data_IF_955262159638
#
_entry.id   IF_955262159638
#
_cell.length_a   1.000
_cell.length_b   1.000
_cell.length_c   1.000
_cell.angle_alpha   90.00
_cell.angle_beta   90.00
_cell.angle_gamma   90.00
#
_symmetry.space_group_name_H-M   'P 1'
#
loop_
_entity.id
_entity.type
_entity.pdbx_description
1 polymer ?
#
# COMPACT_ATOMS: atom_id res chain seq x y z
N UNK A 1 -29.24 5.59 -10.05
CA UNK A 1 -29.15 6.65 -10.39
C UNK A 1 -30.19 6.23 -11.99
N UNK A 2 -30.43 7.13 -12.47
CA UNK A 2 -31.42 7.02 -14.03
C UNK A 2 -30.77 7.99 -14.96
N UNK A 3 -29.76 7.54 -15.69
CA UNK A 3 -29.15 8.58 -16.73
C UNK A 3 -29.19 7.83 -18.17
N UNK A 4 -29.09 8.68 -19.15
CA UNK A 4 -29.56 7.72 -20.67
C UNK A 4 -28.03 7.18 -21.18
N UNK A 5 -27.05 8.09 -20.88
CA UNK A 5 -25.45 7.28 -20.70
C UNK A 5 -24.57 7.70 -19.82
N UNK A 6 -23.54 6.53 -19.49
CA UNK A 6 -22.97 6.54 -18.47
C UNK A 6 -21.49 6.02 -19.49
N UNK A 7 -20.59 6.89 -18.77
CA UNK A 7 -18.88 6.59 -18.94
C UNK A 7 -18.40 6.10 -17.61
N UNK A 8 -17.73 5.27 -17.63
CA UNK A 8 -16.96 4.60 -16.56
C UNK A 8 -15.53 4.93 -16.78
N UNK A 9 -14.59 5.62 -16.18
CA UNK A 9 -13.28 6.24 -16.12
C UNK A 9 -12.77 5.70 -15.16
N UNK A 10 -11.46 4.99 -15.83
CA UNK A 10 -10.87 4.17 -14.63
C UNK A 10 -9.23 4.47 -15.24
N UNK A 11 -7.93 4.26 -14.51
CA UNK A 11 -6.72 4.06 -14.42
C UNK A 11 -6.40 2.70 -14.47
N UNK A 12 -7.26 1.93 -14.28
CA UNK A 12 -6.48 0.34 -13.27
C UNK A 12 -7.39 -0.81 -13.66
N UNK A 13 -8.86 -0.50 -14.03
CA UNK A 13 -9.77 -1.96 -14.26
C UNK A 13 -9.43 -3.26 -14.57
N UNK A 14 -8.13 -3.53 -14.93
CA UNK A 14 -7.42 -4.96 -15.97
C UNK A 14 -6.29 -5.18 -14.64
N UNK A 15 -5.94 -4.53 -13.81
CA UNK A 15 -4.70 -4.95 -13.16
C UNK A 15 -4.79 -5.87 -11.81
N UNK A 16 -5.82 -6.13 -11.18
CA UNK A 16 -6.32 -6.66 -10.36
C UNK A 16 -7.45 -7.81 -10.17
N UNK A 17 -8.66 -7.31 -10.52
CA UNK A 17 -10.06 -7.93 -10.64
C UNK A 17 -10.64 -7.99 -11.60
N UNK A 18 -11.26 -9.33 -12.84
CA UNK A 18 -12.11 -9.01 -13.50
C UNK A 18 -13.43 -8.93 -13.12
N UNK A 19 -13.74 -9.02 -12.00
CA UNK A 19 -14.77 -8.66 -11.59
C UNK A 19 -15.21 -7.31 -11.42
N UNK A 20 -14.57 -6.50 -11.01
CA UNK A 20 -14.73 -4.74 -11.21
C UNK A 20 -14.61 -4.42 -12.57
N UNK A 21 -14.39 -4.94 -13.73
CA UNK A 21 -14.70 -4.83 -15.34
C UNK A 21 -15.92 -5.25 -15.53
N UNK A 22 -16.19 -6.40 -15.26
CA UNK A 22 -17.57 -6.68 -15.07
C UNK A 22 -18.74 -5.68 -14.49
N UNK A 23 -18.53 -5.39 -13.22
CA UNK A 23 -19.15 -4.29 -12.45
C UNK A 23 -19.03 -3.43 -13.49
N UNK A 24 -18.38 -2.30 -13.78
CA UNK A 24 -17.99 -1.35 -14.30
C UNK A 24 -18.99 -1.63 -15.76
N UNK A 25 -18.59 -2.66 -16.78
CA UNK A 25 -19.29 -2.75 -17.54
C UNK A 25 -20.96 -3.00 -17.66
N UNK A 26 -21.37 -3.58 -16.64
CA UNK A 26 -22.24 -3.84 -16.38
C UNK A 26 -23.39 -2.95 -15.90
N UNK A 27 -22.81 -1.49 -15.59
CA UNK A 27 -23.08 -0.64 -14.92
C UNK A 27 -23.13 -0.03 -16.20
N UNK A 28 -21.91 0.78 -17.15
CA UNK A 28 -21.99 1.30 -18.54
C UNK A 28 -23.13 0.98 -19.57
N UNK A 29 -23.24 -0.38 -19.64
CA UNK A 29 -23.72 -1.26 -20.55
C UNK A 29 -24.58 -2.79 -20.22
N UNK A 30 -25.42 -2.53 -19.43
CA UNK A 30 -25.92 -3.73 -18.88
C UNK A 30 -26.27 -4.76 -19.37
N UNK A 31 -25.71 -6.03 -18.92
CA UNK A 31 -25.92 -7.32 -19.99
C UNK A 31 -24.39 -7.32 -20.63
N UNK A 32 -24.21 -6.86 -21.25
CA UNK A 32 -23.06 -6.84 -22.43
C UNK A 32 -21.97 -7.62 -22.28
N UNK A 33 -21.92 -8.03 -20.96
CA UNK A 33 -21.01 -9.23 -20.76
C UNK A 33 -22.03 -10.55 -19.77
N UNK A 34 -23.32 -10.64 -20.13
CA UNK A 34 -23.70 -11.22 -19.58
C UNK A 34 -23.96 -11.79 -17.96
N UNK A 35 -24.39 -12.22 -17.26
CA UNK A 35 -24.51 -12.53 -15.76
C UNK A 35 -23.09 -12.86 -14.93
N UNK A 36 -22.99 -12.16 -13.65
CA UNK A 36 -21.91 -12.19 -13.40
C UNK A 36 -21.23 -13.70 -12.88
N UNK A 37 -21.95 -14.88 -12.30
CA UNK A 37 -21.74 -16.21 -12.44
C UNK A 37 -21.04 -16.75 -14.06
N UNK A 38 -22.05 -16.18 -14.87
CA UNK A 38 -21.87 -16.81 -16.66
C UNK A 38 -20.08 -16.16 -16.69
N UNK A 39 -19.75 -14.82 -16.45
CA UNK A 39 -18.64 -14.07 -16.84
C UNK A 39 -17.50 -14.66 -16.04
N UNK A 40 -17.71 -14.88 -14.78
CA UNK A 40 -16.61 -15.47 -13.57
C UNK A 40 -16.22 -17.07 -14.68
N UNK A 41 -17.29 -17.87 -14.81
CA UNK A 41 -16.68 -19.28 -15.21
C UNK A 41 -16.09 -19.02 -16.78
N UNK A 42 -16.45 -18.39 -17.48
CA UNK A 42 -16.53 -17.78 -18.69
C UNK A 42 -14.45 -17.25 -19.41
N UNK A 43 -14.58 -16.40 -17.45
CA UNK A 43 -13.51 -15.34 -18.34
C UNK A 43 -12.58 -15.03 -17.04
N UNK A 44 -13.03 -14.94 -16.08
CA UNK A 44 -12.17 -15.01 -14.96
C UNK A 44 -11.26 -16.01 -14.52
N UNK A 45 -12.16 -17.50 -14.05
CA UNK A 45 -12.02 -18.74 -13.52
C UNK A 45 -10.54 -18.57 -14.58
N UNK A 46 -11.36 -19.28 -15.93
CA UNK A 46 -9.78 -19.59 -16.86
C UNK A 46 -8.71 -18.86 -17.02
N UNK A 47 -8.54 -17.10 -16.71
CA UNK A 47 -7.79 -16.04 -17.06
C UNK A 47 -6.88 -16.28 -15.69
N UNK A 48 -7.20 -16.20 -14.16
CA UNK A 48 -6.87 -16.43 -12.90
C UNK A 48 -6.01 -17.86 -13.12
N UNK A 49 -6.49 -19.15 -13.51
CA UNK A 49 -5.93 -20.35 -13.32
C UNK A 49 -4.62 -20.36 -14.63
N UNK A 50 -5.13 -19.28 -15.52
CA UNK A 50 -3.80 -19.41 -17.07
C UNK A 50 -2.92 -18.69 -16.58
N UNK A 51 -2.63 -17.89 -15.22
CA UNK A 51 -1.92 -16.83 -15.17
C UNK A 51 -0.93 -17.89 -13.35
N UNK A 52 -1.16 -18.70 -13.13
CA UNK A 52 -0.28 -19.11 -11.97
C UNK A 52 0.64 -20.31 -12.76
N UNK A 53 1.62 -20.27 -11.78
CA UNK A 53 3.03 -20.57 -11.81
C UNK A 53 3.18 -22.33 -12.22
N UNK A 54 1.93 -22.79 -11.95
CA UNK A 54 2.03 -24.23 -11.59
C UNK A 54 0.82 -25.12 -12.95
N UNK A 55 0.72 -23.96 -13.67
CA UNK A 55 -0.54 -24.26 -15.01
C UNK A 55 0.40 -25.16 -16.14
N UNK A 56 -0.79 -25.83 -16.56
CA UNK A 56 -0.23 -26.72 -17.87
C UNK A 56 -0.77 -25.97 -18.77
N UNK A 57 -0.21 -26.62 -19.87
CA UNK A 57 -0.06 -25.78 -21.17
C UNK A 57 -1.33 -25.31 -22.10
N UNK A 58 -2.39 -26.41 -21.19
CA UNK A 58 -3.93 -26.13 -22.23
C UNK A 58 -4.07 -25.09 -21.48
N UNK A 59 -4.34 -25.65 -20.08
CA UNK A 59 -5.05 -24.13 -19.26
C UNK A 59 -4.67 -22.94 -19.38
N UNK A 60 -3.15 -22.36 -19.78
CA UNK A 60 -2.71 -21.23 -20.15
C UNK A 60 -3.05 -21.02 -21.56
N UNK A 61 -3.51 -22.19 -22.64
CA UNK A 61 -3.80 -21.76 -23.68
C UNK A 61 -5.68 -21.19 -23.48
N UNK A 62 -6.56 -22.12 -22.78
CA UNK A 62 -7.50 -21.77 -22.59
C UNK A 62 -7.87 -20.15 -21.67
N UNK A 63 -6.80 -19.69 -20.97
CA UNK A 63 -6.71 -18.54 -20.35
C UNK A 63 -6.54 -17.30 -22.00
N UNK A 64 -5.39 -17.65 -22.43
CA UNK A 64 -5.28 -17.02 -23.37
C UNK A 64 -6.49 -16.00 -24.17
N UNK A 65 -7.21 -17.64 -24.84
CA UNK A 65 -8.52 -17.36 -25.76
C UNK A 65 -9.49 -17.26 -24.92
N UNK A 66 -10.00 -16.80 -23.44
CA UNK A 66 -10.74 -16.79 -23.17
C UNK A 66 -10.33 -14.43 -22.71
N UNK A 67 -8.88 -13.95 -22.80
CA UNK A 67 -9.17 -12.81 -22.97
C UNK A 67 -9.23 -12.22 -24.06
N UNK A 68 -8.68 -13.20 -25.01
CA UNK A 68 -8.66 -12.76 -26.61
C UNK A 68 -10.52 -12.50 -26.74
N UNK A 69 -11.64 -13.58 -26.28
CA UNK A 69 -12.62 -13.32 -26.70
C UNK A 69 -12.98 -12.26 -25.84
N UNK A 70 -12.41 -11.85 -24.66
CA UNK A 70 -13.08 -10.43 -23.89
C UNK A 70 -12.79 -9.49 -24.81
N UNK A 71 -11.49 -9.63 -25.16
CA UNK A 71 -10.99 -8.68 -25.53
C UNK A 71 -11.87 -7.94 -27.19
N UNK A 72 -12.04 -9.17 -28.22
CA UNK A 72 -13.41 -8.43 -29.00
C UNK A 72 -14.64 -8.20 -28.74
N UNK A 73 -15.22 -8.99 -27.57
CA UNK A 73 -16.31 -8.28 -26.77
C UNK A 73 -16.46 -6.58 -26.50
N UNK A 74 -15.44 -6.45 -25.86
CA UNK A 74 -14.89 -5.28 -25.07
C UNK A 74 -14.74 -3.85 -26.60
N UNK A 75 -13.32 -4.40 -27.45
CA UNK A 75 -13.46 -3.50 -28.48
C UNK A 75 -14.39 -2.48 -28.51
N UNK A 76 -15.16 -2.47 -28.69
CA UNK A 76 -16.49 -1.54 -29.43
C UNK A 76 -16.67 -0.53 -28.33
N UNK A 77 -16.45 -0.90 -26.78
CA UNK A 77 -17.17 -0.52 -25.97
C UNK A 77 -15.99 0.58 -24.91
N UNK A 78 -15.25 0.02 -25.00
CA UNK A 78 -13.59 0.27 -24.42
C UNK A 78 -12.21 0.39 -25.44
N UNK A 79 -12.19 1.60 -24.55
CA UNK A 79 -11.20 2.39 -25.24
C UNK A 79 -9.99 2.49 -23.87
N UNK A 80 -8.92 2.12 -24.42
CA UNK A 80 -7.84 1.97 -23.54
C UNK A 80 -6.38 2.56 -24.06
N UNK A 81 -5.90 3.34 -24.24
CA UNK A 81 -4.28 4.19 -24.09
C UNK A 81 -3.34 4.34 -23.33
N UNK A 82 -1.97 3.87 -24.20
CA UNK A 82 -0.71 3.82 -23.14
C UNK A 82 0.20 4.82 -23.31
N UNK A 83 0.43 5.26 -22.56
CA UNK A 83 1.83 6.07 -22.58
C UNK A 83 2.60 5.96 -23.98
N UNK A 84 2.84 4.81 -24.56
CA UNK A 84 3.74 4.50 -25.56
C UNK A 84 3.08 5.19 -26.77
N UNK A 85 1.73 5.64 -26.79
CA UNK A 85 1.84 6.50 -27.98
C UNK A 85 2.38 7.96 -27.97
N UNK A 86 2.88 8.35 -26.89
CA UNK A 86 3.46 9.57 -26.72
C UNK A 86 5.19 10.11 -26.23
N UNK A 87 5.21 9.01 -26.35
CA UNK A 87 6.32 8.08 -25.06
C UNK A 87 7.48 9.06 -25.70
N UNK A 88 7.72 9.58 -27.15
CA UNK A 88 8.34 10.72 -27.95
C UNK A 88 8.36 12.21 -27.08
N UNK A 89 7.21 12.82 -26.51
CA UNK A 89 6.77 13.71 -25.95
C UNK A 89 6.91 13.74 -24.68
N UNK A 90 7.36 12.67 -23.94
CA UNK A 90 7.74 12.63 -22.23
C UNK A 90 9.29 12.53 -21.88
N UNK A 91 9.57 12.74 -21.42
CA UNK A 91 10.74 12.99 -20.67
C UNK A 91 11.53 11.18 -20.54
N UNK A 92 12.37 10.70 -20.39
CA UNK A 92 12.67 9.44 -19.86
C UNK A 92 12.38 8.87 -18.08
N UNK A 93 11.84 7.81 -17.93
CA UNK A 93 11.48 7.62 -16.78
C UNK A 93 12.60 6.78 -16.60
N UNK A 94 13.17 6.68 -15.46
CA UNK A 94 13.55 5.69 -14.71
C UNK A 94 13.64 5.28 -13.30
N UNK A 95 13.38 4.02 -13.32
CA UNK A 95 13.15 3.20 -12.24
C UNK A 95 13.59 2.54 -11.63
N UNK A 96 14.00 3.20 -9.90
CA UNK A 96 15.40 2.27 -9.35
C UNK A 96 14.56 1.63 -8.11
N UNK A 97 15.25 0.45 -8.10
CA UNK A 97 14.71 -0.28 -6.29
C UNK A 97 15.95 -0.19 -5.73
N UNK A 98 15.81 0.74 -4.32
CA UNK A 98 17.14 1.10 -3.36
C UNK A 98 16.64 0.14 -2.24
N UNK A 99 17.55 -1.16 -1.82
CA UNK A 99 17.29 -2.23 -0.64
C UNK A 99 17.93 -1.14 0.19
N UNK A 100 17.29 -1.17 0.98
CA UNK A 100 17.57 -0.35 2.77
C UNK A 100 17.60 -1.70 3.46
N UNK A 101 18.23 -1.79 4.08
CA UNK A 101 18.53 -2.86 5.80
C UNK A 101 18.30 -2.20 6.58
N UNK A 102 17.47 -3.03 7.33
CA UNK A 102 16.69 -2.25 8.77
C UNK A 102 18.56 -2.07 9.80
N UNK A 103 17.93 -0.76 10.76
CA UNK A 103 19.20 -0.47 11.52
C UNK A 103 19.12 -1.46 12.93
N UNK A 104 20.09 -1.92 13.02
CA UNK A 104 20.27 -2.68 14.32
C UNK A 104 18.85 -2.56 15.99
N UNK A 105 18.51 -1.37 15.64
CA UNK A 105 17.62 -0.83 16.32
C UNK A 105 16.42 -1.84 15.89
N UNK A 106 15.93 -1.01 14.44
CA UNK A 106 15.15 -1.53 13.92
C UNK A 106 14.81 -3.28 13.82
N UNK A 107 15.96 -4.19 13.83
CA UNK A 107 16.37 -5.57 14.02
C UNK A 107 16.41 -5.71 15.14
N UNK A 108 16.06 -5.24 16.46
CA UNK A 108 15.97 -5.64 17.49
C UNK A 108 14.46 -5.38 18.30
N UNK A 109 14.06 -4.94 17.64
CA UNK A 109 12.68 -3.95 17.70
C UNK A 109 11.55 -5.38 16.88
N UNK A 110 12.41 -5.50 15.99
CA UNK A 110 11.54 -6.77 14.68
C UNK A 110 11.29 -7.50 15.42
N UNK A 111 12.57 -8.13 15.90
CA UNK A 111 12.79 -9.63 16.47
C UNK A 111 11.92 -9.30 18.06
N UNK A 112 12.05 -8.59 18.80
CA UNK A 112 10.79 -8.57 19.71
C UNK A 112 9.32 -8.56 19.61
N UNK A 113 9.21 -8.08 18.67
CA UNK A 113 7.82 -8.14 17.96
C UNK A 113 7.61 -9.80 17.67
N UNK A 114 8.57 -10.52 16.95
CA UNK A 114 8.41 -11.59 16.38
C UNK A 114 8.54 -12.90 17.78
N UNK A 115 8.85 -12.58 19.05
CA UNK A 115 8.63 -13.83 20.21
C UNK A 115 7.65 -13.31 20.93
N UNK A 116 6.45 -12.57 20.09
CA UNK A 116 5.03 -12.26 21.46
C UNK A 116 4.69 -13.72 20.70
N UNK A 117 3.58 -14.01 22.05
CA UNK A 117 3.22 -15.68 21.98
C UNK A 117 2.27 -15.30 20.84
N UNK A 118 1.35 -14.51 20.67
CA UNK A 118 0.58 -13.89 19.02
C UNK A 118 1.46 -14.58 18.11
N UNK A 119 2.48 -13.73 17.63
CA UNK A 119 3.06 -14.56 16.24
C UNK A 119 3.02 -15.94 16.26
N UNK A 120 3.59 -16.43 17.14
CA UNK A 120 4.19 -18.09 17.76
C UNK A 120 2.65 -18.63 17.61
N UNK A 121 1.49 -18.40 17.83
CA UNK A 121 0.04 -18.79 17.48
C UNK A 121 -0.30 -18.15 16.33
N UNK A 122 0.12 -17.41 15.22
CA UNK A 122 -0.35 -16.92 13.80
C UNK A 122 0.72 -18.28 13.06
N UNK A 123 1.78 -18.30 12.78
CA UNK A 123 2.84 -19.51 12.55
C UNK A 123 2.40 -20.58 13.01
N UNK A 124 1.83 -21.12 13.74
CA UNK A 124 1.33 -22.72 14.11
C UNK A 124 -0.28 -22.43 13.76
N UNK A 125 -0.98 -21.09 13.28
CA UNK A 125 -2.19 -21.86 13.08
C UNK A 125 -2.89 -22.53 12.25
N UNK A 126 -2.26 -22.70 11.16
CA UNK A 126 -2.15 -23.59 9.97
C UNK A 126 -1.88 -25.46 10.23
N UNK A 127 -1.17 -25.45 11.40
CA UNK A 127 -0.77 -26.86 12.09
C UNK A 127 -1.65 -27.56 12.36
N UNK A 128 -2.03 -28.71 12.28
CA UNK A 128 -2.98 -30.07 13.28
C UNK A 128 -2.91 -29.28 14.74
N UNK A 129 -4.65 -29.24 15.04
CA UNK A 129 -4.72 -29.17 16.70
C UNK A 129 -3.75 -30.31 17.30
N UNK A 130 -3.19 -30.05 18.39
CA UNK A 130 -3.23 -31.28 19.70
C UNK A 130 -4.33 -31.60 20.49
N UNK A 131 -5.30 -30.86 20.11
CA UNK A 131 -6.36 -31.86 20.85
C UNK A 131 -7.35 -33.41 20.30
N UNK A 132 -6.14 -34.06 19.42
CA UNK A 132 -7.01 -35.02 18.76
C UNK A 132 -8.15 -34.80 17.42
N UNK A 133 -8.52 -33.38 17.07
CA UNK A 133 -9.85 -33.42 16.62
C UNK A 133 -9.45 -33.25 14.99
N UNK A 134 -8.30 -33.53 14.54
CA UNK A 134 -7.58 -33.89 13.12
C UNK A 134 -8.08 -32.51 12.37
N UNK A 135 -8.37 -30.99 13.52
CA UNK A 135 -8.46 -29.87 12.82
C UNK A 135 -6.95 -28.66 12.81
N UNK A 136 -7.11 -28.14 11.54
CA UNK A 136 -6.26 -26.61 12.00
C UNK A 136 -6.45 -26.19 13.06
N UNK A 137 -5.44 -25.87 14.10
CA UNK A 137 -5.07 -24.84 14.90
C UNK A 137 -6.44 -23.86 14.99
N UNK A 138 -5.91 -23.00 14.54
CA UNK A 138 -7.05 -21.85 14.22
C UNK A 138 -8.32 -21.99 13.79
N UNK A 139 -9.37 -23.20 13.47
CA UNK A 139 -10.28 -23.60 13.69
C UNK A 139 -10.73 -24.60 14.63
N UNK A 140 -9.79 -24.94 15.86
CA UNK A 140 -9.95 -25.38 16.90
C UNK A 140 -9.94 -24.92 18.13
N UNK A 141 -8.76 -25.24 18.65
CA UNK A 141 -8.66 -24.54 20.44
C UNK A 141 -7.80 -23.57 19.99
N UNK A 142 -6.98 -23.25 19.32
CA UNK A 142 -6.23 -21.28 19.10
C UNK A 142 -7.10 -20.63 17.98
N UNK A 143 -8.48 -20.78 18.20
CA UNK A 143 -9.65 -19.65 17.65
C UNK A 143 -8.68 -18.57 18.24
N UNK A 144 -8.41 -18.26 19.32
CA UNK A 144 -8.43 -16.74 19.87
C UNK A 144 -7.16 -16.87 20.56
N UNK A 145 -6.73 -15.91 20.99
CA UNK A 145 -5.27 -15.75 21.70
C UNK A 145 -5.52 -15.62 22.95
N UNK A 146 -5.05 -15.43 23.98
CA UNK A 146 -4.71 -15.21 25.58
C UNK A 146 -5.95 -14.36 25.98
N UNK A 147 -6.40 -13.10 25.36
CA UNK A 147 -6.59 -11.74 25.08
C UNK A 147 -8.24 -12.13 24.74
N UNK A 148 -8.82 -13.36 24.37
CA UNK A 148 -9.91 -13.44 23.77
C UNK A 148 -9.97 -12.89 22.30
N UNK A 149 -8.65 -12.51 21.60
CA UNK A 149 -8.98 -12.02 20.70
C UNK A 149 -8.67 -13.39 19.06
N UNK A 150 -9.77 -13.37 18.36
CA UNK A 150 -9.55 -13.98 16.90
C UNK A 150 -8.32 -13.95 16.44
N UNK A 151 -7.89 -15.08 16.01
CA UNK A 151 -6.56 -15.03 15.01
C UNK A 151 -6.28 -14.10 13.95
N UNK A 152 -7.65 -14.29 13.25
CA UNK A 152 -7.86 -13.47 12.16
C UNK A 152 -7.27 -11.96 11.99
N UNK A 153 -8.00 -11.46 13.05
CA UNK A 153 -7.30 -9.71 13.98
C UNK A 153 -5.99 -9.50 13.75
N UNK A 154 -5.03 -10.83 14.49
CA UNK A 154 -4.35 -10.36 14.93
C UNK A 154 -3.41 -10.90 13.45
N UNK A 155 -3.64 -11.21 12.62
CA UNK A 155 -2.64 -11.42 11.44
C UNK A 155 -2.74 -9.83 10.48
N UNK A 156 -3.45 -9.33 10.32
CA UNK A 156 -3.24 -7.96 10.01
C UNK A 156 -2.80 -6.80 10.93
N UNK A 157 -3.22 -7.03 12.08
CA UNK A 157 -2.56 -6.07 13.17
C UNK A 157 -0.97 -6.26 13.54
N UNK A 158 -0.35 -7.69 13.65
CA UNK A 158 1.22 -7.91 13.27
C UNK A 158 1.66 -7.53 12.05
N UNK A 159 0.82 -7.21 10.65
CA UNK A 159 1.56 -7.16 9.96
C UNK A 159 1.77 -5.66 9.82
N UNK A 160 0.81 -4.58 10.05
CA UNK A 160 0.91 -3.55 10.23
C UNK A 160 2.05 -2.67 11.39
N UNK A 161 2.38 -3.42 12.04
CA UNK A 161 3.58 -3.00 13.37
C UNK A 161 4.40 -3.14 12.75
N UNK A 162 4.73 -4.95 11.82
CA UNK A 162 6.36 -4.66 11.66
C UNK A 162 6.33 -4.36 10.57
N UNK A 163 5.50 -3.73 9.70
CA UNK A 163 5.79 -2.30 8.48
C UNK A 163 5.52 -1.23 8.80
N UNK A 164 5.27 -0.70 10.44
CA UNK A 164 5.36 0.36 11.05
C UNK A 164 7.06 0.25 11.38
N UNK A 165 7.59 -0.99 11.73
CA UNK A 165 8.98 -1.16 12.81
C UNK A 165 9.78 -1.05 11.05
N UNK A 166 9.45 -1.79 10.20
CA UNK A 166 10.57 -1.38 9.02
C UNK A 166 10.65 0.19 8.72
N UNK A 167 9.11 0.95 8.86
CA UNK A 167 9.48 2.10 8.24
C UNK A 167 10.19 3.14 8.89
N UNK A 168 9.69 3.25 10.31
CA UNK A 168 10.31 4.02 11.18
C UNK A 168 10.12 3.64 12.98
N UNK A 169 10.74 3.31 14.05
CA UNK A 169 10.35 2.46 15.32
C UNK A 169 9.12 3.16 15.62
N UNK A 170 9.59 4.70 15.77
CA UNK A 170 8.84 5.29 16.35
C UNK A 170 7.28 5.79 15.92
N UNK A 171 6.38 5.01 14.72
CA UNK A 171 5.86 4.85 14.33
C UNK A 171 4.82 3.74 15.25
N UNK A 172 5.53 2.83 16.16
CA UNK A 172 4.71 2.40 16.81
C UNK A 172 4.30 3.05 18.11
N UNK A 173 4.54 3.91 18.47
CA UNK A 173 3.48 4.70 19.41
C UNK A 173 2.73 6.27 19.16
N UNK A 174 2.57 6.22 17.48
CA UNK A 174 1.50 6.52 16.82
C UNK A 174 0.36 6.09 16.44
N UNK A 175 -0.48 6.90 17.42
CA UNK A 175 -2.21 6.34 17.07
C UNK A 175 -2.84 6.79 16.32
N UNK A 176 -1.81 7.38 15.12
CA UNK A 176 -3.09 7.43 13.91
C UNK A 176 -3.49 6.54 13.01
N UNK A 177 -4.65 6.68 12.77
CA UNK A 177 -5.42 5.80 11.39
C UNK A 177 -5.52 4.08 12.08
N UNK A 178 -5.59 3.76 13.21
CA UNK A 178 -6.44 2.07 13.96
C UNK A 178 -7.87 2.87 14.21
N UNK A 179 -8.34 1.63 13.93
CA UNK A 179 -10.03 1.68 14.30
C UNK A 179 -9.84 1.74 16.04
N UNK A 180 -10.67 2.38 16.96
CA UNK A 180 -10.95 2.42 18.52
C UNK A 180 -11.27 1.10 18.69
N UNK A 181 -11.69 0.11 18.24
CA UNK A 181 -11.32 -1.48 19.29
C UNK A 181 -9.92 -2.19 18.60
N UNK A 182 -9.25 -1.96 17.68
CA UNK A 182 -7.94 -2.12 16.91
C UNK A 182 -6.62 -1.20 18.12
N UNK A 183 -7.22 -0.11 17.82
CA UNK A 183 -6.11 0.84 18.90
C UNK A 183 -5.85 0.06 20.01
N UNK A 184 -6.81 -0.13 20.92
CA UNK A 184 -6.16 -0.43 22.74
C UNK A 184 -5.36 -1.96 22.63
N UNK A 185 -5.81 -2.42 21.33
CA UNK A 185 -4.83 -3.96 21.83
C UNK A 185 -3.51 -3.62 20.75
N UNK A 186 -3.27 -3.21 19.85
CA UNK A 186 -2.12 -2.51 19.16
C UNK A 186 -1.15 -1.69 19.87
N UNK A 187 -2.15 -0.87 21.00
CA UNK A 187 -1.19 -0.11 21.86
C UNK A 187 -0.73 -1.01 23.07
N UNK A 188 -1.28 -1.78 23.91
CA UNK A 188 -1.05 -3.13 24.83
C UNK A 188 0.26 -3.91 23.72
N UNK A 189 0.27 -4.22 22.83
CA UNK A 189 1.25 -5.13 21.96
C UNK A 189 2.31 -3.89 21.94
N UNK A 190 2.36 -2.74 21.61
CA UNK A 190 3.41 -2.23 21.63
C UNK A 190 4.03 -1.76 22.64
N UNK A 191 3.60 -2.05 23.86
CA UNK A 191 3.53 -1.44 24.97
C UNK A 191 4.76 -2.59 25.59
N UNK A 192 4.11 -3.81 25.34
CA UNK A 192 4.58 -5.01 25.86
C UNK A 192 6.36 -4.83 25.14
N UNK A 193 6.18 -4.95 24.30
CA UNK A 193 7.22 -4.98 22.83
C UNK A 193 8.35 -3.62 23.57
N UNK A 194 7.96 -2.18 23.82
CA UNK A 194 8.70 -2.00 24.07
C UNK A 194 9.00 -1.45 25.97
N UNK A 195 8.72 -2.18 26.84
CA UNK A 195 9.25 -2.72 27.91
C UNK A 195 10.64 -2.99 27.59
N UNK A 196 10.93 -3.73 26.58
CA UNK A 196 12.45 -4.05 26.55
C UNK A 196 13.43 -2.98 25.65
N UNK A 197 12.70 -2.16 25.80
CA UNK A 197 13.45 -0.66 25.00
C UNK A 197 13.38 0.75 25.86
N UNK A 198 13.44 1.04 27.27
CA UNK A 198 12.74 1.98 27.86
C UNK A 198 13.30 3.51 27.91
N UNK A 199 15.05 3.29 27.14
CA UNK A 199 15.66 4.57 27.24
C UNK A 199 14.63 4.84 25.37
N UNK A 200 14.22 4.75 24.62
CA UNK A 200 13.57 5.21 23.99
C UNK A 200 12.14 5.29 24.03
N UNK A 201 11.96 4.78 24.94
CA UNK A 201 10.19 5.32 25.20
C UNK A 201 10.52 6.74 25.83
N UNK A 202 11.04 6.92 26.33
CA UNK A 202 11.30 8.42 27.22
C UNK A 202 11.74 9.15 26.21
N UNK A 203 12.45 9.03 25.34
CA UNK A 203 13.12 9.96 24.06
C UNK A 203 11.84 10.37 23.38
N UNK A 204 11.06 9.24 22.62
CA UNK A 204 9.80 9.27 22.29
C UNK A 204 9.00 10.58 23.02
N UNK A 205 8.54 10.34 24.13
CA UNK A 205 7.89 10.74 25.38
C UNK A 205 8.39 12.09 25.30
N UNK A 206 9.63 12.62 25.28
CA UNK A 206 10.33 14.25 25.49
C UNK A 206 10.61 14.83 24.21
N UNK A 207 10.67 13.92 23.10
CA UNK A 207 11.06 14.47 21.69
C UNK A 207 10.45 13.78 20.66
N UNK A 208 9.35 13.54 20.47
CA UNK A 208 8.30 12.71 19.81
C UNK A 208 9.24 13.44 18.28
N UNK A 209 9.57 13.98 17.95
CA UNK A 209 9.37 14.70 16.14
C UNK A 209 11.21 15.07 16.30
N UNK A 210 11.98 15.15 17.22
CA UNK A 210 13.37 14.51 16.77
C UNK A 210 13.75 13.03 17.09
N UNK A 211 12.84 12.30 17.49
CA UNK A 211 12.84 10.74 17.26
C UNK A 211 12.28 10.20 16.27
N UNK A 212 11.41 11.23 15.37
CA UNK A 212 10.72 10.83 14.43
C UNK A 212 11.91 11.15 12.71
N UNK A 213 12.65 11.94 13.34
CA UNK A 213 13.35 12.58 12.05
C UNK A 213 15.22 11.68 12.05
N UNK A 214 15.30 11.13 13.21
CA UNK A 214 16.20 10.61 13.67
C UNK A 214 16.76 9.20 12.42
N UNK A 215 17.80 8.89 11.83
CA UNK A 215 18.33 7.79 11.20
C UNK A 215 18.54 6.69 11.71
N UNK A 216 18.90 6.52 12.95
CA UNK A 216 18.93 5.77 13.84
C UNK A 216 17.84 4.99 13.67
N UNK A 217 16.65 5.11 14.28
CA UNK A 217 15.59 4.31 14.12
C UNK A 217 14.91 4.20 12.55
N UNK A 218 15.64 4.45 11.77
CA UNK A 218 15.10 3.98 10.04
C UNK A 218 16.29 4.02 9.21
N UNK A 219 16.47 2.27 9.16
CA UNK A 219 17.55 2.66 7.39
C UNK A 219 17.05 2.98 6.40
N UNK A 220 15.57 3.09 6.43
CA UNK A 220 15.24 4.13 4.52
C UNK A 220 15.79 5.44 4.79
N UNK A 221 15.82 6.35 6.21
CA UNK A 221 16.52 7.29 6.45
C UNK A 221 17.73 7.61 6.06
N UNK A 222 18.42 6.17 6.36
CA UNK A 222 19.94 6.31 6.45
C UNK A 222 20.18 6.62 4.74
N UNK A 223 19.57 5.64 4.45
CA UNK A 223 19.83 5.85 2.77
C UNK A 223 19.64 7.10 1.95
N UNK A 224 18.74 8.15 3.06
CA UNK A 224 18.53 9.84 2.47
C UNK A 224 20.08 10.62 2.04
N UNK A 225 20.68 10.21 2.26
CA UNK A 225 21.97 10.91 1.96
C UNK A 225 22.31 10.95 0.64
N UNK A 226 21.61 10.01 -0.38
CA UNK A 226 21.81 9.75 -1.83
C UNK A 226 21.22 11.43 -2.70
N UNK A 227 20.89 12.12 -2.15
CA UNK A 227 20.27 13.55 -2.96
C UNK A 227 20.81 14.97 -2.79
N UNK A 228 21.84 14.65 -1.86
CA UNK A 228 22.75 16.33 -1.64
C UNK A 228 23.35 17.03 -2.45
N UNK A 229 23.35 15.68 -3.78
CA UNK A 229 23.71 16.75 -5.00
C UNK A 229 22.46 17.44 -6.26
N UNK A 230 22.49 18.72 -5.83
CA UNK A 230 22.01 19.01 -7.36
C UNK A 230 20.54 19.27 -7.29
N UNK A 231 19.81 20.32 -7.07
CA UNK A 231 18.91 20.82 -7.47
C UNK A 231 17.81 19.82 -7.78
N UNK A 232 17.03 19.04 -7.17
CA UNK A 232 15.98 18.12 -7.34
C UNK A 232 14.63 18.03 -7.02
N UNK A 233 13.61 18.34 -7.24
CA UNK A 233 12.10 18.60 -6.92
C UNK A 233 11.92 17.08 -6.41
N UNK A 234 11.55 16.83 -5.29
CA UNK A 234 11.64 15.36 -4.48
C UNK A 234 10.21 15.55 -4.27
N UNK A 235 9.25 14.21 -4.28
CA UNK A 235 7.88 13.83 -4.07
C UNK A 235 8.19 12.81 -3.41
N UNK A 236 7.87 12.63 -2.42
CA UNK A 236 8.05 11.54 -1.43
C UNK A 236 6.56 11.20 -1.19
N UNK A 237 6.21 9.95 -1.81
CA UNK A 237 4.82 8.95 -1.24
C UNK A 237 5.35 8.34 -0.20
N UNK A 238 4.04 9.04 0.68
CA UNK A 238 4.49 8.17 2.22
C UNK A 238 2.92 7.92 2.55
N UNK A 239 3.14 6.41 2.94
CA UNK A 239 1.45 6.31 3.52
C UNK A 239 1.61 6.78 4.31
N UNK A 240 0.41 7.22 5.08
CA UNK A 240 -0.23 7.38 6.17
C UNK A 240 0.53 8.02 7.60
N UNK A 241 1.96 8.28 7.24
CA UNK A 241 2.76 8.45 8.44
C UNK A 241 3.03 10.15 8.22
N UNK A 242 3.20 10.50 9.76
CA UNK A 242 3.85 12.15 9.76
C UNK A 242 4.95 11.58 10.03
N UNK A 243 5.55 11.29 9.43
CA UNK A 243 7.24 11.66 9.06
C UNK A 243 7.72 13.17 8.72
N UNK A 244 8.12 13.28 10.16
CA UNK A 244 8.48 14.65 10.34
C UNK A 244 10.17 14.66 9.63
N UNK A 245 10.67 15.64 8.61
CA UNK A 245 11.77 15.83 8.21
C UNK A 245 12.30 17.42 8.93
N UNK A 246 12.85 17.00 9.94
CA UNK A 246 13.41 17.81 10.74
C UNK A 246 15.13 18.76 9.49
N UNK A 247 14.53 20.41 9.60
CA UNK A 247 15.58 21.10 8.77
C UNK A 247 15.29 21.14 7.36
N UNK A 248 13.89 20.54 6.82
CA UNK A 248 13.91 20.87 5.61
C UNK A 248 12.85 21.36 5.57
N UNK A 249 12.18 22.46 4.60
CA UNK A 249 10.84 22.86 4.07
C UNK A 249 10.36 21.77 3.04
N UNK A 250 8.96 21.63 3.47
CA UNK A 250 8.21 20.45 2.75
C UNK A 250 6.53 21.12 2.82
N UNK A 251 6.34 20.92 1.78
CA UNK A 251 5.09 20.93 1.75
C UNK A 251 4.15 19.75 1.93
N UNK A 252 2.70 19.21 2.87
CA UNK A 252 2.32 18.10 2.68
C UNK A 252 0.79 18.12 2.52
N UNK A 253 0.36 16.95 1.55
CA UNK A 253 -0.45 16.33 0.82
C UNK A 253 -1.06 15.39 1.58
N UNK A 254 -2.42 15.71 2.09
CA UNK A 254 -2.95 14.01 3.06
C UNK A 254 -4.62 13.98 2.78
N UNK A 255 -5.10 13.01 3.14
CA UNK A 255 -6.59 13.01 3.90
C UNK A 255 -7.38 14.19 4.20
N UNK A 256 -6.73 14.55 5.04
CA UNK A 256 -7.14 15.48 6.59
C UNK A 256 -6.85 17.21 5.69
N UNK A 257 -5.99 17.35 4.63
CA UNK A 257 -5.85 18.52 3.53
C UNK A 257 -7.18 18.87 3.10
N UNK A 258 -7.71 20.12 3.21
CA UNK A 258 -8.76 20.59 2.50
C UNK A 258 -8.51 20.69 0.89
N UNK A 259 -9.54 20.69 0.44
CA UNK A 259 -9.40 20.68 -1.35
C UNK A 259 -9.08 21.99 -1.81
N UNK A 260 -9.45 23.02 -0.91
CA UNK A 260 -9.03 24.43 -1.24
C UNK A 260 -7.02 24.54 -1.22
N UNK A 261 -6.83 24.01 -0.17
CA UNK A 261 -5.23 24.23 0.77
C UNK A 261 -4.48 23.19 -0.56
N UNK A 262 -5.22 22.12 -1.13
CA UNK A 262 -4.47 20.97 -1.95
C UNK A 262 -4.09 21.84 -3.57
N UNK A 263 -5.07 22.72 -3.83
CA UNK A 263 -4.46 23.09 -5.06
C UNK A 263 -3.90 24.52 -4.84
N UNK A 264 -3.90 25.47 -3.63
CA UNK A 264 -2.95 25.95 -3.60
C UNK A 264 -1.06 25.66 -3.04
N UNK A 265 -1.15 24.13 -2.38
CA UNK A 265 0.15 23.42 -2.60
C UNK A 265 0.62 23.12 -3.73
N UNK A 266 -0.01 22.57 -4.38
CA UNK A 266 0.03 21.83 -5.77
C UNK A 266 0.88 23.20 -6.57
N UNK A 267 0.18 24.46 -6.63
CA UNK A 267 0.45 25.58 -7.27
C UNK A 267 2.04 26.23 -6.80
N UNK A 268 1.91 26.22 -5.69
CA UNK A 268 3.33 26.76 -5.04
C UNK A 268 3.92 25.72 -5.18
N UNK A 269 4.06 24.83 -4.85
CA UNK A 269 5.12 23.62 -4.88
C UNK A 269 5.52 23.22 -6.90
N UNK A 270 4.21 23.86 -7.84
CA UNK A 270 5.12 23.70 -9.29
C UNK A 270 6.03 25.10 -9.70
N UNK A 271 5.52 26.46 -8.52
CA UNK A 271 5.74 27.89 -9.33
C UNK A 271 6.69 27.71 -8.40
N UNK A 272 7.25 27.84 -7.32
CA UNK A 272 8.63 28.33 -6.12
C UNK A 272 9.41 27.42 -6.67
N UNK A 273 10.74 28.08 -5.90
CA UNK A 273 12.22 27.59 -6.50
C UNK A 273 12.75 27.26 -5.16
N UNK A 274 12.35 27.90 -3.93
CA UNK A 274 12.48 27.35 -2.46
C UNK A 274 12.34 26.14 -1.55
N UNK A 275 10.93 25.61 -1.99
CA UNK A 275 10.81 24.55 -1.48
C UNK A 275 10.17 23.10 -2.30
N UNK A 276 11.56 22.23 -2.30
CA UNK A 276 12.00 21.03 -3.39
C UNK A 276 11.24 19.89 -2.70
N UNK A 277 10.45 19.86 -1.60
CA UNK A 277 10.14 18.83 -1.15
C UNK A 277 8.61 18.56 -1.18
N UNK A 278 7.46 17.81 -1.63
CA UNK A 278 6.26 17.75 -1.44
C UNK A 278 6.17 16.32 -0.68
N UNK A 279 5.34 16.33 0.64
CA UNK A 279 5.29 14.50 1.19
C UNK A 279 3.29 14.52 0.53
N UNK A 280 3.10 13.32 -0.33
CA UNK A 280 2.48 13.28 -0.51
C UNK A 280 1.42 11.73 -0.24
N UNK A 281 0.24 11.70 0.36
CA UNK A 281 -0.50 10.00 0.87
C UNK A 281 -0.40 9.83 -0.54
N UNK A 282 -0.59 8.27 -0.42
CA UNK A 282 -0.81 7.54 -1.92
C UNK A 282 -2.08 7.75 -2.19
N UNK A 283 -2.84 8.18 -1.19
CA UNK A 283 -4.48 8.06 -1.60
C UNK A 283 -5.01 9.75 -1.84
N UNK A 284 -4.13 10.51 -1.76
CA UNK A 284 -4.15 11.81 -1.93
C UNK A 284 -3.56 12.01 -3.52
N UNK A 285 -2.56 11.45 -4.11
CA UNK A 285 -1.72 11.60 -4.83
C UNK A 285 -2.36 10.41 -6.52
N UNK A 286 -3.63 9.62 -5.79
CA UNK A 286 -4.65 9.06 -6.64
C UNK A 286 -5.58 10.03 -7.31
N UNK A 287 -6.02 11.43 -6.62
CA UNK A 287 -7.33 11.90 -6.77
C UNK A 287 -7.10 12.78 -8.57
N UNK A 288 -6.21 12.95 -9.06
CA UNK A 288 -5.59 13.62 -9.78
C UNK A 288 -5.16 15.13 -9.86
N UNK A 289 -4.22 14.87 -9.27
CA UNK A 289 -3.29 16.22 -8.78
C UNK A 289 -1.96 16.28 -9.71
N UNK A 290 -1.47 17.06 -10.46
CA UNK A 290 -0.54 17.14 -11.68
C UNK A 290 0.98 18.15 -10.73
N UNK A 291 1.77 16.79 -10.18
CA UNK A 291 3.07 17.54 -9.70
C UNK A 291 3.85 17.96 -10.75
N UNK A 292 3.74 18.54 -11.74
CA UNK A 292 5.03 18.67 -12.97
C UNK A 292 5.92 19.28 -12.65
N UNK A 293 6.41 20.13 -11.48
CA UNK A 293 7.45 20.32 -10.98
C UNK A 293 8.22 19.75 -10.05
N UNK A 294 7.69 18.35 -10.11
CA UNK A 294 8.95 17.44 -9.47
C UNK A 294 9.71 16.36 -10.66
N UNK A 295 10.56 16.24 -10.16
CA UNK A 295 11.57 15.11 -10.80
C UNK A 295 12.09 13.43 -10.39
N UNK A 296 11.75 13.96 -9.03
CA UNK A 296 12.08 13.01 -8.56
C UNK A 296 10.61 12.15 -7.82
N UNK A 297 10.22 11.14 -7.54
CA UNK A 297 9.38 10.77 -7.23
C UNK A 297 9.59 9.19 -6.24
N UNK A 298 9.98 9.44 -4.36
CA UNK A 298 10.33 8.07 -4.21
C UNK A 298 9.08 7.62 -3.08
N UNK A 299 8.79 6.47 -3.25
CA UNK A 299 7.96 5.68 -2.81
C UNK A 299 8.48 4.96 -1.58
N UNK A 300 8.11 5.47 -0.57
CA UNK A 300 8.90 5.38 0.66
C UNK A 300 8.35 4.03 1.21
N UNK A 301 6.60 3.86 1.18
CA UNK A 301 6.07 2.83 1.81
C UNK A 301 4.89 2.57 0.90
N UNK A 302 5.43 1.20 0.07
CA UNK A 302 4.45 0.65 -0.71
C UNK A 302 2.94 0.69 -0.45
N UNK A 303 1.91 0.35 -0.94
CA UNK A 303 0.60 -0.34 -0.64
C UNK A 303 0.70 -1.70 -1.16
N UNK A 304 -0.38 -2.06 -0.71
CA UNK A 304 -0.92 -3.74 -0.69
C UNK A 304 -1.66 -3.37 -2.40
N UNK A 305 -2.13 -2.85 -2.62
CA UNK A 305 -2.29 -2.62 -4.32
C UNK A 305 -1.64 -1.77 -5.28
N UNK A 306 -0.57 -2.17 -6.38
CA UNK A 306 0.51 -1.38 -7.14
C UNK A 306 -0.04 -0.72 -7.96
N UNK A 307 -1.43 -1.20 -8.38
CA UNK A 307 -1.94 0.14 -9.18
C UNK A 307 -2.38 1.42 -8.53
N UNK A 308 -2.45 1.74 -7.44
CA UNK A 308 -2.69 2.77 -6.23
C UNK A 308 -1.16 3.79 -6.03
N UNK A 309 -0.01 3.20 -5.88
CA UNK A 309 1.21 3.18 -6.28
C UNK A 309 1.72 4.04 -8.18
N UNK A 310 1.59 3.12 -8.74
CA UNK A 310 1.59 3.34 -10.16
C UNK A 310 0.72 4.73 -10.54
N UNK A 311 -0.55 4.51 -9.90
CA UNK A 311 -1.46 5.83 -10.34
C UNK A 311 -0.59 7.17 -9.36
N UNK A 312 0.32 6.93 -7.85
CA UNK A 312 0.90 7.99 -7.63
C UNK A 312 1.98 8.44 -8.29
N UNK A 313 2.41 7.40 -8.70
CA UNK A 313 3.93 7.77 -9.19
C UNK A 313 3.88 8.29 -10.37
N UNK A 314 2.56 8.24 -11.38
CA UNK A 314 2.24 8.66 -12.30
C UNK A 314 1.94 10.20 -12.49
N UNK A 315 2.15 10.81 -11.52
CA UNK A 315 1.77 12.47 -11.45
C UNK A 315 2.79 13.54 -10.95
#
# INVERSE_FOLDING_TARGET
MRCKVRVGLTGTILQNNLEELWCVMDWAIPGCLGSPVGFKNKFSDPVEHGQKHTVTKRSLAEGRKAVQDLAKRLSHWFLRRTKALISDQLPKKDDRVVYCSLTDFQRKVYRAVLETDDVTLLLQSSGKCHCGSGRPRKKCCYKLNADGVPVRYLYFSYLAILRKVANHVALLQSKEGTSKKQEKYVTAICEQVFRKFPDFTGRCKQAAFEAMSDPMYSGKMKVRNFSQRSRTYITIIVCKTNLSLYGLEYHRLDGNTKSKDRVKIVKEFNSSRDVNLCLVSTLAGGLGLNFVGANVVVLFDPTWNPANDLQAIDR
#
